data_IF_015871970257
#
_entry.id   IF_015871970257
#
_cell.length_a   1.000
_cell.length_b   1.000
_cell.length_c   1.000
_cell.angle_alpha   90.00
_cell.angle_beta   90.00
_cell.angle_gamma   90.00
#
_symmetry.space_group_name_H-M   'P 1'
#
loop_
_entity.id
_entity.type
_entity.pdbx_description
1 polymer ?
#
# COMPACT_ATOMS: atom_id res chain seq x y z
N UNK A 1 -17.26 -15.70 24.38
CA UNK A 1 -17.65 -16.46 23.00
C UNK A 1 -17.47 -15.65 21.98
N UNK A 2 -17.66 -14.37 22.07
CA UNK A 2 -17.46 -13.50 20.81
C UNK A 2 -15.95 -13.10 20.17
N UNK A 3 -15.03 -13.83 21.42
CA UNK A 3 -13.79 -14.06 20.48
C UNK A 3 -13.16 -14.79 19.61
N UNK A 4 -13.81 -16.22 19.82
CA UNK A 4 -13.52 -17.39 19.15
C UNK A 4 -14.65 -16.98 17.81
N UNK A 5 -15.52 -16.72 17.88
CA UNK A 5 -16.57 -16.63 16.45
C UNK A 5 -15.73 -15.41 15.84
N UNK A 6 -14.79 -14.51 16.16
CA UNK A 6 -13.97 -13.56 15.39
C UNK A 6 -12.86 -14.08 14.96
N UNK A 7 -12.60 -15.02 15.63
CA UNK A 7 -11.23 -15.96 15.44
C UNK A 7 -11.20 -16.79 14.20
N UNK A 8 -12.56 -17.59 14.29
CA UNK A 8 -13.22 -18.14 13.37
C UNK A 8 -13.85 -17.88 11.98
N UNK A 9 -13.38 -16.03 11.75
CA UNK A 9 -14.11 -15.93 10.98
C UNK A 9 -13.47 -16.23 9.27
N UNK A 10 -14.14 -16.17 8.45
CA UNK A 10 -13.55 -16.74 7.29
C UNK A 10 -14.27 -16.04 5.88
N UNK A 11 -13.48 -15.43 4.81
CA UNK A 11 -14.32 -15.08 3.81
C UNK A 11 -13.94 -15.85 2.90
N UNK A 12 -15.61 -15.85 1.59
CA UNK A 12 -14.95 -16.04 0.25
C UNK A 12 -14.20 -15.57 -0.50
N UNK A 13 -13.34 -15.26 -1.52
CA UNK A 13 -12.74 -14.58 -2.17
C UNK A 13 -13.49 -13.56 -3.02
N UNK A 14 -14.55 -13.87 -3.45
CA UNK A 14 -15.27 -12.20 -3.58
C UNK A 14 -15.57 -11.79 -2.56
N UNK A 15 -16.11 -11.89 -1.12
CA UNK A 15 -16.26 -11.37 0.08
C UNK A 15 -14.93 -10.53 0.21
N UNK A 16 -13.99 -11.31 0.13
CA UNK A 16 -12.35 -10.42 0.93
C UNK A 16 -12.16 -9.46 -0.18
N UNK A 17 -12.05 -9.63 -1.76
CA UNK A 17 -11.87 -9.27 -2.67
C UNK A 17 -12.74 -7.64 -2.47
N UNK A 18 -13.79 -7.70 -2.28
CA UNK A 18 -14.99 -6.52 -2.31
C UNK A 18 -14.56 -5.50 -0.91
N UNK A 19 -14.11 -6.41 0.79
CA UNK A 19 -13.94 -6.02 1.48
C UNK A 19 -12.20 -5.11 1.34
N UNK A 20 -11.84 -5.65 0.43
CA UNK A 20 -10.13 -4.92 0.33
C UNK A 20 -10.05 -3.70 -0.59
N UNK A 21 -11.32 -4.03 -1.49
CA UNK A 21 -11.26 -3.27 -2.75
C UNK A 21 -10.38 -3.73 -3.71
N UNK A 22 -10.38 -4.88 -3.99
CA UNK A 22 -9.26 -5.08 -5.26
C UNK A 22 -10.01 -6.23 -5.97
N UNK A 23 -9.50 -7.21 -6.85
CA UNK A 23 -10.24 -8.00 -7.81
C UNK A 23 -9.61 -9.74 -7.37
N UNK A 24 -10.64 -10.61 -7.54
CA UNK A 24 -10.23 -11.69 -7.15
C UNK A 24 -9.23 -12.43 -7.71
N UNK A 25 -8.49 -11.49 -8.87
CA UNK A 25 -7.34 -11.95 -9.46
C UNK A 25 -6.02 -11.49 -8.59
N UNK A 26 -6.18 -10.29 -8.05
CA UNK A 26 -5.33 -10.04 -7.12
C UNK A 26 -5.14 -10.58 -6.32
N UNK A 27 -6.27 -11.25 -5.30
CA UNK A 27 -5.23 -12.38 -4.55
C UNK A 27 -5.20 -13.90 -4.78
N UNK A 28 -5.71 -14.14 -5.63
CA UNK A 28 -4.72 -15.03 -6.54
C UNK A 28 -3.47 -14.98 -7.15
N UNK A 29 -3.14 -14.14 -7.12
CA UNK A 29 -1.59 -13.38 -7.65
C UNK A 29 -1.00 -13.26 -6.27
N UNK A 30 -1.06 -12.91 -5.43
CA UNK A 30 -0.56 -13.28 -3.99
C UNK A 30 -0.34 -14.11 -3.27
N UNK A 31 -1.59 -14.71 -3.22
CA UNK A 31 -1.50 -16.59 -2.99
C UNK A 31 -0.54 -17.58 -4.14
N UNK A 32 -0.66 -17.35 -5.44
CA UNK A 32 0.52 -17.71 -6.42
C UNK A 32 2.30 -16.96 -5.64
N UNK A 33 2.01 -16.39 -5.19
CA UNK A 33 3.47 -15.59 -4.60
C UNK A 33 3.75 -16.11 -3.37
N UNK A 34 2.81 -16.99 -2.61
CA UNK A 34 2.82 -17.21 -1.64
C UNK A 34 3.15 -16.71 -0.03
N UNK A 35 2.12 -15.07 -0.67
CA UNK A 35 2.41 -14.39 0.95
C UNK A 35 0.80 -14.76 1.41
N UNK A 36 -0.29 -15.13 0.92
CA UNK A 36 -1.26 -15.62 1.71
C UNK A 36 -1.19 -16.93 1.20
N UNK A 37 -2.18 -17.55 2.02
CA UNK A 37 -2.48 -19.36 2.52
C UNK A 37 -3.78 -19.69 2.38
N UNK A 38 -5.16 -19.37 1.28
CA UNK A 38 -6.34 -19.99 1.78
C UNK A 38 -6.34 -21.08 2.06
N UNK A 39 -7.70 -21.78 2.81
CA UNK A 39 -7.83 -22.79 2.34
C UNK A 39 -8.60 -23.36 0.89
N UNK A 40 -8.36 -24.34 0.61
CA UNK A 40 -8.75 -25.01 -0.42
C UNK A 40 -10.06 -25.78 0.13
N UNK A 41 -11.12 -25.93 -0.41
CA UNK A 41 -12.07 -26.82 -0.35
C UNK A 41 -12.86 -27.76 -1.11
N UNK A 42 -13.94 -28.30 -0.95
CA UNK A 42 -14.23 -29.11 -2.55
C UNK A 42 -14.36 -28.30 -3.96
N UNK A 43 -14.02 -28.66 -4.85
CA UNK A 43 -14.28 -27.79 -5.87
C UNK A 43 -13.37 -26.53 -6.30
N UNK A 44 -12.51 -27.05 -5.40
CA UNK A 44 -11.71 -25.90 -6.00
C UNK A 44 -11.48 -24.16 -4.89
N UNK A 45 -12.97 -24.56 -4.55
CA UNK A 45 -13.50 -23.20 -3.56
C UNK A 45 -12.04 -22.45 -2.65
N UNK A 46 -12.16 -21.33 -2.23
CA UNK A 46 -10.97 -21.04 -1.32
C UNK A 46 -11.84 -19.70 -0.50
N UNK A 47 -11.08 -20.66 1.07
CA UNK A 47 -11.65 -19.76 2.24
C UNK A 47 -10.20 -19.06 2.83
N UNK A 48 -10.83 -17.60 3.00
CA UNK A 48 -9.26 -16.88 3.38
C UNK A 48 -9.70 -16.82 4.80
N UNK A 49 -8.50 -17.15 5.88
CA UNK A 49 -8.63 -16.78 7.02
C UNK A 49 -8.69 -15.47 7.42
N UNK A 50 -8.42 -14.72 8.71
CA UNK A 50 -8.31 -13.52 9.44
C UNK A 50 -6.44 -13.10 9.28
N UNK A 51 -5.98 -14.39 9.23
CA UNK A 51 -4.69 -13.93 8.84
C UNK A 51 -3.83 -13.85 7.29
N UNK A 52 -5.03 -14.06 6.48
CA UNK A 52 -4.88 -14.20 5.43
C UNK A 52 -5.40 -12.49 4.92
N UNK A 53 -6.39 -12.22 5.53
CA UNK A 53 -6.79 -10.59 5.50
C UNK A 53 -5.89 -10.00 5.98
N UNK A 54 -5.38 -10.20 7.18
CA UNK A 54 -4.63 -8.86 7.70
C UNK A 54 -2.80 -9.33 7.06
N UNK A 55 -3.09 -10.16 6.58
CA UNK A 55 -1.25 -10.10 5.54
C UNK A 55 -2.19 -9.36 3.80
N UNK A 56 -3.02 -9.61 3.93
CA UNK A 56 -3.54 -8.64 2.10
C UNK A 56 -3.79 -7.03 2.81
N UNK A 57 -3.83 -7.00 3.96
CA UNK A 57 -4.08 -4.97 4.36
C UNK A 57 -2.38 -4.65 4.45
N UNK A 58 -1.57 -5.28 4.96
CA UNK A 58 -0.21 -5.25 4.98
C UNK A 58 0.60 -5.28 3.68
N UNK A 59 0.17 -5.93 2.74
CA UNK A 59 0.51 -6.39 1.41
C UNK A 59 -0.13 -4.50 0.36
N UNK A 60 -1.05 -4.36 0.53
CA UNK A 60 -1.55 -3.51 0.00
C UNK A 60 -0.90 -2.12 0.65
N UNK A 61 -0.73 -1.91 1.57
CA UNK A 61 -0.17 -1.38 2.15
C UNK A 61 1.05 -0.29 1.96
N UNK A 62 1.69 -1.78 1.95
CA UNK A 62 3.64 -1.64 1.04
C UNK A 62 3.34 -1.39 -0.18
N UNK A 63 2.51 -2.16 -0.79
CA UNK A 63 2.49 -1.88 -2.45
C UNK A 63 2.14 0.13 -2.27
N UNK A 64 1.43 0.56 -2.03
CA UNK A 64 0.93 1.93 -1.99
C UNK A 64 2.42 2.30 -1.65
N UNK A 65 2.91 2.10 -0.64
CA UNK A 65 4.21 2.91 -0.08
C UNK A 65 5.13 3.05 -1.07
N UNK A 66 5.09 2.10 -2.75
CA UNK A 66 6.40 2.05 -3.25
C UNK A 66 7.00 0.51 -2.62
N UNK A 67 7.07 -0.30 -2.27
CA UNK A 67 7.47 -1.24 -1.53
C UNK A 67 7.20 -2.13 -2.56
N UNK A 68 9.05 -3.00 -2.54
CA UNK A 68 8.55 -4.27 -3.72
C UNK A 68 8.48 -5.54 -2.89
N UNK A 69 8.28 -6.66 -3.52
CA UNK A 69 7.33 -7.48 -2.94
C UNK A 69 8.60 -8.45 -2.37
N UNK A 70 9.99 -8.03 -2.42
CA UNK A 70 10.22 -9.24 -0.94
C UNK A 70 10.30 -8.17 0.31
N UNK A 71 10.56 -6.90 0.31
CA UNK A 71 10.41 -6.26 1.25
C UNK A 71 8.86 -6.08 2.14
N UNK A 72 8.07 -6.30 1.39
CA UNK A 72 6.82 -6.39 2.08
C UNK A 72 6.39 -8.37 2.58
N UNK A 73 7.46 -8.76 1.68
CA UNK A 73 7.33 -10.62 2.45
C UNK A 73 7.93 -10.47 3.29
N UNK A 74 8.82 -9.89 3.57
CA UNK A 74 10.03 -9.68 4.79
C UNK A 74 9.35 -9.14 6.07
N UNK A 75 8.04 -7.83 5.94
CA UNK A 75 7.47 -7.50 6.72
C UNK A 75 6.48 -8.53 7.69
N UNK A 76 5.43 -9.11 6.31
CA UNK A 76 4.83 -10.09 6.70
C UNK A 76 5.23 -11.31 7.87
N UNK A 77 6.25 -11.90 7.29
CA UNK A 77 7.18 -12.89 7.64
C UNK A 77 7.29 -12.17 9.55
N UNK A 78 7.46 -11.31 9.51
CA UNK A 78 7.86 -10.80 11.27
C UNK A 78 6.76 -11.09 12.04
N UNK A 79 5.46 -11.16 11.34
CA UNK A 79 3.82 -11.00 12.01
C UNK A 79 4.24 -12.75 12.91
N UNK A 80 5.19 -13.83 11.82
CA UNK A 80 4.71 -15.23 12.29
C UNK A 80 6.44 -15.72 12.89
N UNK A 81 7.00 -14.81 12.77
CA UNK A 81 8.24 -15.00 13.32
C UNK A 81 8.35 -15.24 15.52
N UNK A 82 9.16 -15.76 15.82
CA UNK A 82 9.88 -15.58 16.82
C UNK A 82 10.74 -14.10 17.60
N UNK A 83 9.94 -13.81 18.65
CA UNK A 83 10.49 -12.49 19.35
C UNK A 83 12.10 -12.46 19.09
N UNK A 84 12.82 -13.17 18.91
CA UNK A 84 14.11 -12.84 18.91
C UNK A 84 14.65 -12.48 17.81
N UNK A 85 14.42 -12.68 16.58
CA UNK A 85 14.80 -12.21 14.97
C UNK A 85 13.65 -10.43 14.97
N UNK A 86 12.74 -10.65 15.81
CA UNK A 86 12.24 -9.48 15.44
C UNK A 86 12.77 -7.89 15.37
N UNK A 87 13.65 -7.92 16.56
CA UNK A 87 14.16 -6.69 16.74
C UNK A 87 15.13 -5.95 15.47
N UNK A 88 15.93 -7.24 14.86
CA UNK A 88 16.58 -6.58 13.85
C UNK A 88 15.74 -6.13 12.46
N UNK A 89 14.33 -7.09 12.49
CA UNK A 89 13.52 -6.85 10.95
C UNK A 89 13.11 -5.81 11.83
N UNK A 90 12.63 -4.85 13.08
CA UNK A 90 11.84 -3.78 12.85
C UNK A 90 12.92 -2.73 12.43
N UNK A 91 14.22 -2.79 12.71
CA UNK A 91 15.40 -2.07 12.52
C UNK A 91 15.60 -1.70 11.29
N UNK A 92 15.22 -2.51 10.39
CA UNK A 92 15.43 -2.36 9.31
C UNK A 92 14.08 -2.14 8.24
N UNK A 93 13.08 -2.20 8.77
CA UNK A 93 11.48 -1.53 8.60
C UNK A 93 11.15 -0.28 8.91
N UNK A 94 12.07 -0.10 10.08
CA UNK A 94 11.83 1.65 10.90
C UNK A 94 12.92 2.45 9.18
N UNK A 95 14.02 1.58 9.19
CA UNK A 95 14.90 2.34 8.19
C UNK A 95 14.55 3.11 6.77
N UNK A 96 13.47 1.44 6.32
CA UNK A 96 13.43 1.98 5.16
C UNK A 96 11.58 2.58 5.20
N UNK A 97 11.05 2.76 5.92
CA UNK A 97 10.28 3.44 6.07
C UNK A 97 10.58 4.93 6.04
N UNK A 98 11.62 5.42 7.13
CA UNK A 98 12.32 6.38 7.21
C UNK A 98 12.74 7.12 5.77
N UNK A 99 13.29 5.95 4.89
CA UNK A 99 14.19 6.34 3.75
C UNK A 99 13.12 6.66 2.56
N UNK A 100 11.76 6.02 2.67
CA UNK A 100 10.69 6.56 1.81
C UNK A 100 10.11 7.75 2.06
N UNK A 101 9.57 7.91 3.33
CA UNK A 101 9.47 9.47 4.12
C UNK A 101 10.54 10.23 3.63
N UNK A 102 11.81 10.65 3.50
CA UNK A 102 12.62 11.37 3.18
C UNK A 102 12.45 11.63 1.93
N UNK A 103 12.18 10.29 0.64
CA UNK A 103 12.40 10.34 -0.55
C UNK A 103 10.82 11.36 -0.97
N UNK A 104 9.52 10.65 -0.21
CA UNK A 104 8.34 11.75 -1.03
C UNK A 104 8.66 13.14 -0.04
N UNK A 105 9.02 13.42 0.98
CA UNK A 105 9.30 14.69 1.19
C UNK A 105 10.39 15.65 0.66
N UNK A 106 11.05 14.79 -0.41
CA UNK A 106 11.94 15.57 -1.06
C UNK A 106 11.16 15.91 -2.32
N UNK A 107 10.16 14.81 -2.48
CA UNK A 107 9.16 15.40 -3.89
C UNK A 107 8.48 16.14 -3.75
N UNK A 108 7.85 16.42 -2.41
CA UNK A 108 7.04 16.84 -2.19
C UNK A 108 7.06 18.55 -1.98
N UNK A 109 8.63 18.86 -1.77
CA UNK A 109 9.17 20.10 -2.05
C UNK A 109 9.30 20.44 -3.32
N UNK A 110 10.05 19.59 -4.27
CA UNK A 110 10.09 19.60 -5.80
C UNK A 110 8.53 20.05 -6.25
N UNK A 111 8.14 19.38 -5.62
CA UNK A 111 6.51 19.84 -6.07
C UNK A 111 5.73 21.38 -5.82
N UNK A 112 5.86 21.51 -4.46
CA UNK A 112 5.64 22.96 -3.77
C UNK A 112 6.48 24.24 -4.90
N UNK A 113 7.79 23.56 -5.03
CA UNK A 113 8.86 24.59 -5.57
C UNK A 113 8.26 24.93 -7.04
N UNK A 114 7.77 23.66 -8.00
CA UNK A 114 7.47 23.78 -9.19
C UNK A 114 6.00 24.37 -9.33
N UNK A 115 5.11 24.36 -8.49
CA UNK A 115 4.03 25.19 -8.28
C UNK A 115 3.99 26.36 -8.44
N UNK A 116 4.96 26.85 -7.42
CA UNK A 116 5.53 28.29 -7.08
C UNK A 116 5.80 29.23 -8.33
N UNK A 117 6.47 28.22 -9.18
CA UNK A 117 7.60 28.72 -10.67
C UNK A 117 6.01 28.86 -11.38
N UNK A 118 5.33 27.87 -11.35
CA UNK A 118 3.86 27.69 -12.49
C UNK A 118 3.46 29.17 -12.22
N UNK A 119 3.35 29.20 -11.16
CA UNK A 119 2.23 30.69 -10.65
C UNK A 119 2.84 31.98 -10.90
N UNK A 120 4.22 31.70 -11.03
CA UNK A 120 5.05 33.50 -11.23
C UNK A 120 4.49 33.45 -12.83
N UNK A 121 5.16 32.47 -13.36
CA UNK A 121 4.97 32.25 -14.74
C UNK A 121 3.05 32.95 -15.67
N UNK A 122 2.88 32.11 -15.07
CA UNK A 122 1.16 32.25 -15.01
C UNK A 122 0.68 33.98 -14.65
N UNK A 123 1.06 34.56 -13.35
CA UNK A 123 1.12 35.55 -13.23
C UNK A 123 1.44 36.92 -14.13
N UNK A 124 2.94 36.50 -14.89
CA UNK A 124 3.56 36.85 -16.00
C UNK A 124 2.98 37.00 -16.80
N UNK A 125 2.54 36.40 -17.48
CA UNK A 125 1.88 36.04 -18.78
C UNK A 125 0.48 36.79 -18.58
N UNK A 126 -0.41 36.65 -17.54
CA UNK A 126 -1.37 37.28 -17.74
C UNK A 126 -1.47 38.96 -17.19
N UNK A 127 -0.29 39.13 -16.85
CA UNK A 127 -0.29 40.80 -16.44
C UNK A 127 -0.11 41.39 -18.27
N UNK A 128 1.37 40.37 -19.11
CA UNK A 128 1.16 40.70 -20.37
C UNK A 128 0.25 40.86 -21.36
N UNK A 129 -0.93 39.82 -21.09
CA UNK A 129 -1.74 39.85 -22.15
C UNK A 129 -2.83 40.76 -21.64
N UNK A 130 -2.99 41.31 -20.36
CA UNK A 130 -3.90 42.55 -19.99
C UNK A 130 -3.28 43.89 -20.35
N UNK A 131 -1.94 43.86 -20.76
CA UNK A 131 -1.23 44.92 -21.32
C UNK A 131 -1.87 45.24 -22.56
N UNK A 132 -1.20 43.67 -23.98
CA UNK A 132 -1.99 43.50 -24.69
C UNK A 132 -3.70 43.72 -25.25
N UNK A 133 -4.42 43.11 -24.75
CA UNK A 133 -5.67 43.67 -25.14
C UNK A 133 -5.70 44.97 -23.96
N UNK A 134 -4.77 46.12 -23.68
CA UNK A 134 -5.64 47.58 -23.17
C UNK A 134 -5.28 48.26 -24.70
N UNK A 135 -4.02 47.71 -25.39
CA UNK A 135 -3.40 48.74 -26.38
C UNK A 135 -4.24 48.15 -27.56
N UNK A 136 -5.32 47.32 -28.09
CA UNK A 136 -5.89 46.77 -29.28
C UNK A 136 -7.39 47.46 -29.20
#
# INVERSE_FOLDING_TARGET
MTSATQADRVWTIGDLAAELKVTPRTLRFYEAEGLIEPIRGAGGSRTYTRRDRTRMQLILRGKRFGMSLTEIAEIIDMYDDAESSKIRQLERVVRRVDEISAELTARQRDIESTLAELSDVSKQCKSRLRQLQAKS
#
